data_IF_702671566728
#
_entry.id   IF_702671566728
#
_cell.length_a   1.000
_cell.length_b   1.000
_cell.length_c   1.000
_cell.angle_alpha   90.00
_cell.angle_beta   90.00
_cell.angle_gamma   90.00
#
_symmetry.space_group_name_H-M   'P 1'
#
loop_
_entity.id
_entity.type
_entity.pdbx_description
1 polymer ?
#
# COMPACT_ATOMS: atom_id res chain seq x y z
N UNK A 1 37.06 -56.56 -10.80
CA UNK A 1 36.47 -55.45 -9.98
C UNK A 1 36.65 -54.53 -9.26
N UNK A 2 37.87 -53.64 -9.78
CA UNK A 2 37.99 -52.34 -9.19
C UNK A 2 37.89 -51.18 -10.46
N UNK A 3 37.14 -50.55 -10.85
CA UNK A 3 36.90 -49.65 -11.80
C UNK A 3 35.58 -48.76 -12.14
N UNK A 4 34.66 -49.16 -11.29
CA UNK A 4 33.25 -48.29 -11.50
C UNK A 4 33.11 -47.44 -10.75
N UNK A 5 33.50 -47.49 -8.99
CA UNK A 5 33.06 -46.53 -7.83
C UNK A 5 33.92 -45.22 -7.99
N UNK A 6 35.20 -45.55 -9.12
CA UNK A 6 35.95 -44.14 -8.69
C UNK A 6 35.62 -43.34 -9.72
N UNK A 7 35.19 -43.33 -10.80
CA UNK A 7 34.33 -42.57 -12.08
C UNK A 7 33.28 -41.72 -11.24
N UNK A 8 32.16 -42.60 -10.64
CA UNK A 8 31.01 -41.97 -10.17
C UNK A 8 31.45 -40.61 -8.83
N UNK A 9 32.18 -41.10 -8.12
CA UNK A 9 32.66 -40.62 -6.98
C UNK A 9 33.75 -38.86 -7.84
N UNK A 10 34.22 -39.25 -8.57
CA UNK A 10 34.53 -37.88 -9.39
C UNK A 10 33.71 -36.89 -10.18
N UNK A 11 32.53 -37.82 -11.28
CA UNK A 11 31.26 -37.00 -11.05
C UNK A 11 30.45 -36.14 -10.55
N UNK A 12 30.20 -37.01 -9.33
CA UNK A 12 29.41 -36.15 -8.07
C UNK A 12 30.04 -35.36 -7.52
N UNK A 13 31.61 -35.13 -7.42
CA UNK A 13 32.27 -33.66 -6.88
C UNK A 13 32.51 -32.76 -7.81
N UNK A 14 32.87 -33.05 -9.18
CA UNK A 14 32.50 -32.32 -10.28
C UNK A 14 31.21 -31.32 -10.06
N UNK A 15 30.06 -32.07 -9.77
CA UNK A 15 29.05 -31.70 -9.87
C UNK A 15 28.50 -30.61 -8.67
N UNK A 16 29.04 -30.99 -8.14
CA UNK A 16 28.73 -30.84 -6.19
C UNK A 16 29.02 -29.07 -6.37
N UNK A 17 30.79 -29.52 -6.80
CA UNK A 17 31.79 -27.99 -7.34
C UNK A 17 31.02 -27.19 -8.29
N UNK A 18 30.77 -27.60 -9.46
CA UNK A 18 29.60 -27.01 -10.04
C UNK A 18 28.46 -26.46 -9.51
N UNK A 19 27.37 -26.81 -8.53
CA UNK A 19 26.12 -26.16 -8.19
C UNK A 19 26.92 -25.55 -6.92
N UNK A 20 27.88 -25.36 -6.41
CA UNK A 20 28.83 -24.41 -5.77
C UNK A 20 29.46 -23.30 -6.24
N UNK A 21 29.79 -23.15 -7.32
CA UNK A 21 29.80 -22.05 -8.07
C UNK A 21 28.59 -21.08 -8.66
N UNK A 22 27.66 -21.74 -8.87
CA UNK A 22 26.09 -20.75 -8.96
C UNK A 22 25.96 -20.00 -8.02
N UNK A 23 26.54 -19.77 -6.52
CA UNK A 23 25.83 -19.10 -5.45
C UNK A 23 26.78 -17.90 -5.51
N UNK A 24 26.89 -16.75 -6.03
CA UNK A 24 27.15 -15.57 -5.42
C UNK A 24 27.60 -14.59 -6.40
N UNK A 25 27.69 -14.73 -7.23
CA UNK A 25 28.36 -13.04 -8.12
C UNK A 25 28.40 -12.28 -7.03
N UNK A 26 29.70 -11.62 -7.02
CA UNK A 26 29.24 -10.52 -5.76
C UNK A 26 28.80 -9.34 -6.55
N UNK A 27 27.97 -8.76 -6.25
CA UNK A 27 27.96 -7.51 -6.86
C UNK A 27 28.76 -6.25 -6.79
N UNK A 28 29.16 -6.20 -8.13
CA UNK A 28 30.15 -5.08 -8.13
C UNK A 28 29.80 -3.89 -8.17
N UNK A 29 30.28 -3.09 -7.09
CA UNK A 29 29.83 -1.56 -6.93
C UNK A 29 30.28 -0.70 -8.13
N UNK A 30 29.55 -0.05 -8.70
CA UNK A 30 30.48 0.85 -9.96
C UNK A 30 29.21 2.16 -9.25
N UNK A 31 30.52 3.64 -9.43
CA UNK A 31 29.90 4.76 -8.83
C UNK A 31 30.63 5.50 -9.66
N UNK A 32 29.76 7.01 -10.01
CA UNK A 32 29.53 7.78 -10.80
C UNK A 32 30.34 8.65 -10.31
N UNK A 33 31.40 9.27 -11.34
CA UNK A 33 32.56 9.64 -10.91
C UNK A 33 32.42 11.70 -11.61
N UNK A 34 31.33 11.31 -12.54
CA UNK A 34 31.21 12.46 -13.17
C UNK A 34 31.74 12.60 -14.79
N UNK A 35 31.13 13.46 -15.57
CA UNK A 35 31.54 13.39 -17.02
C UNK A 35 30.33 14.33 -17.92
N UNK A 36 30.14 14.00 -18.88
CA UNK A 36 29.41 14.19 -19.73
C UNK A 36 27.82 14.41 -19.76
N UNK A 37 27.20 13.81 -18.89
CA UNK A 37 26.37 13.18 -17.81
C UNK A 37 25.91 12.19 -18.85
N UNK A 38 25.77 11.51 -20.01
CA UNK A 38 25.74 9.79 -20.43
C UNK A 38 26.23 8.62 -19.43
N UNK A 39 25.04 7.67 -19.56
CA UNK A 39 25.37 6.34 -18.94
C UNK A 39 26.13 5.91 -19.26
N UNK A 40 26.31 5.36 -20.98
CA UNK A 40 26.99 5.12 -21.61
C UNK A 40 28.60 5.08 -21.65
N UNK A 41 29.16 5.80 -20.80
CA UNK A 41 30.64 6.31 -21.18
C UNK A 41 31.12 5.62 -19.77
N UNK A 42 32.04 4.47 -20.46
CA UNK A 42 32.67 4.22 -19.01
C UNK A 42 33.49 4.69 -18.53
N UNK A 43 33.94 6.14 -18.34
CA UNK A 43 35.00 6.82 -17.71
C UNK A 43 34.10 7.85 -17.11
N UNK A 44 32.75 7.57 -16.94
CA UNK A 44 32.11 8.36 -15.69
C UNK A 44 31.89 7.33 -14.93
N UNK A 45 32.25 6.37 -14.60
CA UNK A 45 31.99 5.12 -13.72
C UNK A 45 33.69 4.98 -13.19
N UNK A 46 33.29 4.38 -11.87
CA UNK A 46 35.00 3.66 -11.23
C UNK A 46 35.09 2.68 -11.59
N UNK A 47 34.01 1.64 -11.77
CA UNK A 47 33.86 0.26 -11.33
C UNK A 47 33.61 -0.05 -13.55
N UNK A 48 33.24 1.10 -14.32
CA UNK A 48 33.17 1.00 -15.72
C UNK A 48 31.44 0.55 -15.88
N UNK A 49 30.81 0.66 -16.71
CA UNK A 49 29.40 0.93 -17.17
C UNK A 49 29.01 -0.01 -15.79
N UNK A 50 27.90 -0.13 -15.20
CA UNK A 50 27.25 -1.21 -14.31
C UNK A 50 26.25 -2.03 -15.53
N UNK A 51 26.49 -3.49 -14.57
CA UNK A 51 25.86 -4.60 -15.21
C UNK A 51 24.74 -5.00 -15.08
N UNK A 52 24.23 -6.56 -15.26
CA UNK A 52 23.30 -6.86 -14.17
C UNK A 52 24.12 -7.81 -13.43
N UNK A 53 23.36 -7.53 -12.17
CA UNK A 53 24.48 -8.07 -10.84
C UNK A 53 25.10 -7.10 -10.04
N UNK A 54 25.08 -5.92 -10.63
CA UNK A 54 25.92 -4.42 -10.14
C UNK A 54 25.23 -4.01 -9.13
N UNK A 55 25.96 -3.02 -8.74
CA UNK A 55 25.17 -1.93 -7.58
C UNK A 55 25.86 -0.11 -8.77
N UNK A 56 24.90 0.51 -9.06
CA UNK A 56 25.09 1.64 -9.85
C UNK A 56 24.65 2.44 -8.45
N UNK A 57 26.22 3.28 -8.10
CA UNK A 57 25.66 4.58 -7.16
C UNK A 57 26.19 5.73 -8.30
N UNK A 58 24.95 6.67 -7.99
CA UNK A 58 25.14 8.05 -8.47
C UNK A 58 25.01 9.11 -7.14
N UNK A 59 25.82 9.53 -6.73
CA UNK A 59 26.23 10.08 -5.08
C UNK A 59 25.65 11.18 -5.34
N UNK A 60 25.58 12.27 -5.60
CA UNK A 60 24.39 13.53 -5.51
C UNK A 60 24.85 14.44 -7.18
N UNK A 61 24.34 15.83 -6.90
CA UNK A 61 24.24 17.06 -7.62
C UNK A 61 24.85 16.59 -8.91
N UNK A 62 24.09 15.43 -9.65
CA UNK A 62 24.60 15.31 -10.94
C UNK A 62 22.80 15.02 -12.06
N UNK A 63 22.61 15.49 -13.06
CA UNK A 63 21.82 15.15 -14.04
C UNK A 63 22.31 13.89 -15.14
N UNK A 64 22.30 12.43 -14.81
CA UNK A 64 22.10 11.79 -16.15
C UNK A 64 21.34 11.19 -16.88
N UNK A 65 21.88 11.22 -17.98
CA UNK A 65 21.28 10.44 -19.37
C UNK A 65 21.33 9.04 -19.55
N UNK A 66 20.08 8.45 -19.24
CA UNK A 66 20.18 7.11 -19.81
C UNK A 66 19.85 7.23 -21.36
N UNK A 67 21.14 7.11 -22.23
CA UNK A 67 21.16 6.73 -23.39
C UNK A 67 21.58 5.93 -24.38
N UNK A 68 21.11 5.02 -23.41
CA UNK A 68 21.51 2.87 -23.95
C UNK A 68 19.87 2.62 -23.48
N UNK A 69 19.54 1.82 -24.56
CA UNK A 69 18.43 0.54 -24.13
C UNK A 69 19.12 -0.82 -23.98
N UNK A 70 18.35 -1.31 -22.93
CA UNK A 70 18.60 -2.50 -22.47
C UNK A 70 19.97 -2.79 -21.22
N UNK A 71 19.95 -1.72 -20.77
CA UNK A 71 20.61 -1.29 -19.63
C UNK A 71 20.00 -2.26 -18.59
N UNK A 72 20.80 -2.90 -17.55
CA UNK A 72 20.01 -3.36 -16.43
C UNK A 72 21.37 -2.97 -15.26
N UNK A 73 21.11 -3.12 -14.31
CA UNK A 73 21.52 -3.80 -12.88
C UNK A 73 20.65 -4.00 -11.84
N UNK A 74 21.53 -4.84 -10.96
CA UNK A 74 21.35 -5.02 -9.44
C UNK A 74 20.10 -4.14 -8.37
N UNK A 75 21.09 -3.10 -8.10
CA UNK A 75 20.76 -2.13 -7.34
C UNK A 75 21.22 -0.45 -8.11
N UNK A 76 20.41 -0.01 -7.96
CA UNK A 76 20.57 2.00 -8.15
C UNK A 76 20.49 2.31 -7.11
N UNK A 77 21.20 3.22 -6.54
CA UNK A 77 21.59 4.24 -5.58
C UNK A 77 21.50 5.20 -5.86
N UNK A 78 20.70 6.57 -5.90
CA UNK A 78 20.62 7.75 -6.05
C UNK A 78 20.52 8.75 -4.42
N UNK A 79 21.83 9.52 -4.35
CA UNK A 79 21.82 10.65 -3.72
C UNK A 79 21.45 11.95 -3.66
N UNK A 80 21.92 12.80 -3.37
CA UNK A 80 20.96 14.44 -2.90
C UNK A 80 21.12 15.28 -4.19
N UNK A 81 19.77 15.43 -4.71
CA UNK A 81 20.10 16.59 -6.26
C UNK A 81 20.04 15.91 -7.24
N UNK A 82 20.02 14.30 -7.57
CA UNK A 82 20.57 13.83 -8.60
C UNK A 82 19.26 13.41 -9.41
N UNK A 83 19.30 13.94 -10.72
CA UNK A 83 18.38 13.54 -11.47
C UNK A 83 18.91 12.30 -12.40
N UNK A 84 18.07 11.26 -13.08
CA UNK A 84 17.98 10.45 -13.94
C UNK A 84 17.36 10.55 -15.09
N UNK A 85 17.61 10.93 -16.20
CA UNK A 85 16.75 11.11 -17.42
C UNK A 85 16.57 9.99 -18.22
N UNK A 86 15.66 9.02 -18.27
CA UNK A 86 15.59 7.97 -19.52
C UNK A 86 14.75 8.79 -20.56
N UNK A 87 15.60 8.78 -21.54
CA UNK A 87 15.61 9.57 -22.84
C UNK A 87 14.75 8.08 -23.60
N UNK A 88 13.96 8.74 -24.82
CA UNK A 88 12.73 7.56 -25.54
C UNK A 88 13.78 7.41 -26.35
N UNK A 89 13.20 5.36 -26.73
CA UNK A 89 13.73 4.60 -26.98
C UNK A 89 14.70 3.64 -25.90
N UNK A 90 15.09 4.50 -24.65
CA UNK A 90 16.56 4.20 -23.87
C UNK A 90 15.48 3.08 -22.58
N UNK A 91 16.22 2.59 -21.79
CA UNK A 91 15.08 1.68 -20.60
C UNK A 91 16.51 1.39 -19.81
N UNK A 92 15.99 1.41 -18.40
CA UNK A 92 16.94 0.62 -17.47
C UNK A 92 16.19 -0.64 -16.53
N UNK A 93 16.60 -1.53 -16.60
CA UNK A 93 16.31 -2.51 -16.28
C UNK A 93 16.80 -2.82 -14.64
N UNK A 94 16.33 -2.96 -13.40
CA UNK A 94 16.33 -3.49 -12.43
C UNK A 94 16.22 -5.38 -12.60
N UNK A 95 17.08 -5.57 -12.03
CA UNK A 95 17.36 -7.36 -11.95
C UNK A 95 16.23 -7.83 -10.86
N UNK A 96 15.42 -9.46 -11.45
CA UNK A 96 14.80 -10.03 -10.38
C UNK A 96 15.74 -9.99 -8.93
N UNK A 97 14.84 -9.31 -7.87
CA UNK A 97 15.50 -9.45 -6.56
C UNK A 97 16.46 -7.92 -6.17
N UNK A 98 16.07 -7.08 -7.23
CA UNK A 98 16.96 -6.17 -6.95
C UNK A 98 16.62 -5.09 -6.57
N UNK A 99 17.21 -3.28 -6.57
CA UNK A 99 16.66 -2.58 -5.90
C UNK A 99 16.99 -1.28 -6.25
N UNK A 100 15.86 -0.11 -5.96
CA UNK A 100 15.72 1.04 -6.68
C UNK A 100 15.81 1.99 -5.00
N UNK A 101 17.39 2.40 -4.72
CA UNK A 101 17.34 3.23 -3.03
C UNK A 101 17.59 4.60 -3.65
N UNK A 102 16.88 5.56 -3.00
CA UNK A 102 16.94 6.59 -2.88
C UNK A 102 17.94 7.20 -1.14
N UNK A 103 19.09 7.29 -1.27
CA UNK A 103 19.77 7.79 -0.18
C UNK A 103 19.65 9.15 -0.03
N UNK A 104 19.60 10.32 -0.87
CA UNK A 104 19.32 11.54 -1.31
C UNK A 104 17.74 11.84 -1.80
N UNK A 105 17.25 12.96 -1.67
CA UNK A 105 16.54 13.75 -3.04
C UNK A 105 16.49 13.71 -3.99
N UNK A 106 16.06 12.65 -5.06
CA UNK A 106 16.44 12.07 -6.23
C UNK A 106 15.03 12.21 -7.48
N UNK A 107 15.44 12.03 -7.88
CA UNK A 107 14.29 12.51 -9.30
C UNK A 107 15.00 11.28 -10.47
N UNK A 108 13.77 10.62 -10.99
CA UNK A 108 14.06 9.83 -12.11
C UNK A 108 12.94 10.30 -13.25
N UNK A 109 13.46 10.62 -14.17
CA UNK A 109 12.61 11.30 -15.19
C UNK A 109 12.28 10.31 -16.93
N UNK A 110 11.32 9.92 -17.13
CA UNK A 110 10.96 9.20 -17.64
C UNK A 110 10.10 9.14 -19.33
N UNK A 111 10.89 9.82 -19.97
CA UNK A 111 9.85 10.03 -21.14
C UNK A 111 9.53 8.89 -22.22
N UNK A 112 8.24 9.18 -22.09
CA UNK A 112 7.54 7.36 -23.02
C UNK A 112 8.01 6.94 -24.12
N UNK A 113 7.56 5.36 -23.78
CA UNK A 113 8.35 4.41 -24.18
C UNK A 113 9.25 3.55 -23.80
N UNK A 114 8.89 1.91 -22.78
CA UNK A 114 10.14 1.34 -22.35
C UNK A 114 10.80 1.84 -20.98
N UNK A 115 10.46 2.90 -20.70
CA UNK A 115 11.37 3.41 -19.28
C UNK A 115 11.88 3.07 -18.17
N UNK A 116 11.68 2.45 -17.16
CA UNK A 116 12.57 2.51 -15.86
C UNK A 116 11.72 1.11 -15.56
N UNK A 117 12.21 -0.18 -15.75
CA UNK A 117 11.81 -1.25 -15.23
C UNK A 117 12.06 -2.05 -14.30
N UNK A 118 11.41 -2.47 -13.63
CA UNK A 118 11.34 -3.53 -12.75
C UNK A 118 11.24 -5.20 -13.15
N UNK A 119 11.99 -5.92 -12.83
CA UNK A 119 11.68 -7.43 -12.91
C UNK A 119 10.84 -8.29 -11.38
N UNK A 120 11.13 -8.96 -11.11
CA UNK A 120 10.40 -9.45 -10.10
C UNK A 120 11.11 -9.40 -8.74
N UNK A 121 10.09 -9.27 -8.21
CA UNK A 121 10.91 -9.15 -6.55
C UNK A 121 11.61 -8.04 -6.05
N UNK A 122 11.61 -6.86 -6.72
CA UNK A 122 11.85 -5.56 -6.63
C UNK A 122 11.80 -4.60 -5.92
N UNK A 123 12.53 -4.27 -4.78
CA UNK A 123 12.25 -3.13 -3.65
C UNK A 123 12.31 -1.53 -4.09
N UNK A 124 11.62 -0.87 -3.65
CA UNK A 124 12.09 0.97 -3.68
C UNK A 124 12.48 0.73 -2.56
N UNK A 125 13.17 1.30 -2.12
CA UNK A 125 13.37 2.59 -1.07
C UNK A 125 13.55 3.44 -0.81
N UNK A 126 13.52 4.05 0.45
CA UNK A 126 13.79 5.86 0.32
C UNK A 126 14.23 5.97 2.20
N UNK A 127 15.44 6.60 2.25
CA UNK A 127 16.10 6.73 3.47
C UNK A 127 14.95 7.57 4.14
N UNK A 128 14.80 7.67 5.46
CA UNK A 128 14.16 8.97 6.11
C UNK A 128 14.53 10.17 6.05
N UNK A 129 13.78 10.96 5.79
CA UNK A 129 13.62 12.41 5.22
C UNK A 129 13.94 12.48 4.11
N UNK A 130 14.05 11.92 2.99
CA UNK A 130 14.86 11.53 1.76
C UNK A 130 13.40 11.62 0.93
N UNK A 131 13.32 12.13 -0.51
CA UNK A 131 12.54 11.71 -1.40
C UNK A 131 13.16 11.25 -2.42
N UNK A 132 12.26 10.25 -3.04
CA UNK A 132 12.40 10.09 -4.57
C UNK A 132 11.06 10.11 -5.62
N UNK A 133 11.61 11.41 -6.52
CA UNK A 133 10.29 11.81 -8.02
C UNK A 133 10.34 10.63 -8.54
N UNK A 134 9.24 9.87 -9.11
CA UNK A 134 9.70 9.53 -10.57
C UNK A 134 8.49 10.23 -11.45
N UNK A 135 9.04 10.76 -12.78
CA UNK A 135 8.41 11.90 -13.38
C UNK A 135 8.31 11.67 -14.70
N UNK A 136 7.09 11.11 -15.26
CA UNK A 136 7.11 11.28 -17.12
C UNK A 136 5.27 10.64 -17.02
N UNK A 137 5.34 10.46 -18.24
CA UNK A 137 4.08 10.62 -19.23
C UNK A 137 4.40 9.04 -19.42
N UNK A 138 5.40 8.50 -19.41
CA UNK A 138 5.55 6.55 -19.36
C UNK A 138 5.45 5.92 -18.14
N UNK A 139 4.74 4.94 -18.08
CA UNK A 139 4.48 4.38 -16.66
C UNK A 139 5.81 3.65 -16.48
N UNK A 140 6.92 3.59 -15.19
CA UNK A 140 7.12 2.57 -14.48
C UNK A 140 6.26 1.24 -14.60
N UNK A 141 7.13 0.59 -15.55
CA UNK A 141 6.50 -0.63 -15.68
C UNK A 141 7.17 -1.77 -15.16
N UNK A 142 6.54 -2.99 -14.00
CA UNK A 142 7.07 -3.91 -13.03
C UNK A 142 6.32 -4.98 -14.10
N UNK A 143 6.66 -6.13 -13.95
CA UNK A 143 6.76 -7.57 -14.64
C UNK A 143 6.04 -8.12 -12.95
N UNK A 144 4.73 -8.20 -13.08
CA UNK A 144 3.73 -9.31 -12.33
C UNK A 144 3.77 -9.98 -11.58
N UNK A 145 5.23 -9.85 -10.57
CA UNK A 145 5.60 -10.00 -8.97
C UNK A 145 6.20 -9.20 -8.35
N UNK A 146 5.40 -8.71 -7.10
CA UNK A 146 5.93 -7.47 -6.55
C UNK A 146 6.58 -7.08 -6.68
N UNK A 147 6.32 -5.40 -6.23
CA UNK A 147 7.20 -3.96 -6.47
C UNK A 147 7.02 -3.93 -5.02
N UNK A 148 7.87 -3.45 -4.29
CA UNK A 148 7.27 -3.40 -2.53
C UNK A 148 8.49 -2.08 -2.30
N UNK A 149 7.21 -0.78 -1.93
CA UNK A 149 7.92 0.19 -1.50
C UNK A 149 7.89 0.48 -0.13
N UNK A 150 9.34 0.35 0.11
CA UNK A 150 10.21 0.73 1.82
C UNK A 150 10.36 1.96 1.92
N UNK A 151 9.93 3.07 3.13
CA UNK A 151 10.61 3.95 3.79
C UNK A 151 11.04 3.43 4.78
N UNK A 152 12.48 4.38 5.19
CA UNK A 152 13.47 4.29 6.35
C UNK A 152 13.19 5.19 7.47
N UNK A 153 11.83 5.70 7.47
CA UNK A 153 11.10 7.22 8.36
C UNK A 153 10.33 5.99 9.30
N UNK A 154 9.66 6.79 10.34
CA UNK A 154 8.40 6.49 10.78
C UNK A 154 7.47 6.63 9.70
N UNK A 155 6.44 5.45 9.63
CA UNK A 155 5.41 5.43 8.76
C UNK A 155 5.25 6.53 7.27
N UNK A 156 5.84 6.40 6.68
CA UNK A 156 5.92 7.32 4.90
C UNK A 156 5.12 7.63 4.89
N UNK A 157 5.26 9.37 4.10
CA UNK A 157 3.41 9.80 3.24
C UNK A 157 3.77 8.99 1.83
N UNK A 158 2.90 9.08 0.96
CA UNK A 158 2.73 8.51 -0.16
C UNK A 158 1.90 9.46 -1.05
N UNK A 159 1.84 10.19 -2.26
CA UNK A 159 0.61 10.61 -2.90
C UNK A 159 0.87 10.05 -4.08
N UNK A 160 -0.40 9.79 -4.20
CA UNK A 160 -0.72 8.67 -5.93
C UNK A 160 -1.29 10.43 -6.58
N UNK A 161 -0.36 10.72 -7.33
CA UNK A 161 -1.28 11.64 -8.78
C UNK A 161 -2.83 11.40 -9.47
N UNK A 162 -2.87 12.26 -10.14
CA UNK A 162 -4.25 11.70 -11.21
C UNK A 162 -4.26 10.33 -11.84
N UNK A 163 -4.69 9.76 -11.97
CA UNK A 163 -5.06 8.68 -12.69
C UNK A 163 -3.45 7.93 -12.07
N UNK A 164 -3.41 7.66 -11.22
CA UNK A 164 -2.27 6.81 -10.65
C UNK A 164 -2.55 5.65 -9.72
N UNK A 165 -2.08 4.45 -9.58
CA UNK A 165 -2.58 3.58 -9.10
C UNK A 165 -1.49 2.95 -8.17
N UNK A 166 -1.90 2.09 -6.75
CA UNK A 166 -1.59 1.34 -6.27
C UNK A 166 -1.59 -0.20 -6.01
N UNK A 167 -0.50 -0.88 -6.45
CA UNK A 167 -0.90 -2.48 -6.24
C UNK A 167 0.38 -2.80 -5.49
N UNK A 168 -0.30 -3.23 -4.36
CA UNK A 168 0.52 -3.73 -3.61
C UNK A 168 0.19 -5.32 -2.86
N UNK A 169 0.99 -5.99 -3.32
CA UNK A 169 1.83 -7.20 -2.82
C UNK A 169 2.25 -8.06 -1.82
N UNK A 170 2.62 -7.01 -1.03
CA UNK A 170 3.25 -7.54 0.47
C UNK A 170 2.24 -6.16 0.96
N UNK A 171 2.58 -6.10 2.53
CA UNK A 171 2.37 -5.45 3.59
C UNK A 171 2.56 -4.03 3.28
N UNK A 172 2.18 -2.86 3.44
CA UNK A 172 2.26 -1.48 3.50
C UNK A 172 1.54 -0.67 4.66
N UNK A 173 2.49 0.42 5.29
CA UNK A 173 2.26 1.23 6.64
C UNK A 173 2.97 2.52 6.09
N UNK A 174 2.10 3.58 5.75
CA UNK A 174 1.98 4.68 5.82
C UNK A 174 1.50 5.63 6.61
N UNK A 175 1.97 6.80 6.95
CA UNK A 175 1.54 7.79 7.87
C UNK A 175 0.16 8.79 7.04
N UNK A 176 0.51 8.92 5.84
CA UNK A 176 -0.68 9.50 5.44
C UNK A 176 -0.59 8.97 3.18
N UNK A 177 -1.67 9.00 2.72
CA UNK A 177 -2.29 8.77 1.96
C UNK A 177 -2.48 9.98 0.99
N UNK A 178 -2.14 10.33 0.39
CA UNK A 178 -3.24 11.86 -0.47
C UNK A 178 -3.43 10.79 -2.16
N UNK A 179 -4.36 11.10 -2.19
CA UNK A 179 -5.25 10.78 -3.12
C UNK A 179 -5.90 11.65 -4.45
N UNK A 180 -5.64 12.09 -5.61
CA UNK A 180 -6.66 13.16 -6.42
C UNK A 180 -7.76 13.01 -6.52
N UNK A 181 -8.82 14.04 -6.14
CA UNK A 181 -10.12 14.25 -6.77
C UNK A 181 -10.35 13.62 -8.54
N UNK A 182 -11.29 12.61 -8.58
CA UNK A 182 -11.99 12.34 -10.28
C UNK A 182 -10.81 11.72 -10.91
N UNK A 183 -9.81 10.80 -9.80
CA UNK A 183 -8.65 10.02 -10.29
C UNK A 183 -9.76 8.68 -11.25
N UNK A 184 -8.89 8.25 -12.12
CA UNK A 184 -9.57 6.64 -12.66
C UNK A 184 -8.63 5.84 -11.90
N UNK A 185 -7.68 6.14 -10.68
CA UNK A 185 -6.80 4.89 -10.38
C UNK A 185 -7.64 3.97 -9.93
N UNK A 186 -6.54 3.24 -9.14
CA UNK A 186 -7.18 2.08 -7.83
C UNK A 186 -5.85 1.92 -7.01
N UNK A 187 -6.41 1.52 -5.92
CA UNK A 187 -5.75 1.03 -4.95
C UNK A 187 -6.16 -0.95 -4.84
N UNK A 188 -5.15 -1.56 -4.83
CA UNK A 188 -5.41 -2.87 -5.10
C UNK A 188 -4.18 -3.73 -4.24
N UNK A 189 -4.75 -4.40 -2.90
CA UNK A 189 -4.11 -4.94 -1.82
C UNK A 189 -4.68 -6.45 -2.78
N UNK A 190 -3.20 -7.18 -2.28
CA UNK A 190 -3.17 -8.85 -2.63
C UNK A 190 -3.71 -9.57 -1.55
N UNK A 191 -4.45 -10.61 -2.15
CA UNK A 191 -4.91 -11.41 -0.57
C UNK A 191 -4.24 -11.82 0.64
N UNK A 192 -4.64 -11.85 1.80
CA UNK A 192 -3.96 -11.66 2.54
C UNK A 192 -2.31 -10.87 3.27
N UNK A 193 -3.06 -10.16 2.47
CA UNK A 193 -1.68 -8.23 2.81
C UNK A 193 -2.99 -6.95 3.09
N UNK A 194 -1.98 -6.28 3.46
CA UNK A 194 -2.95 -4.88 4.45
C UNK A 194 -2.15 -3.63 4.22
N UNK A 195 -3.27 -3.19 3.32
CA UNK A 195 -2.31 -1.25 3.35
C UNK A 195 -2.94 -0.78 4.99
N UNK A 196 -2.08 -0.29 5.85
CA UNK A 196 -1.76 0.41 6.93
C UNK A 196 -1.95 2.19 6.95
N UNK A 197 -2.92 2.31 7.00
CA UNK A 197 -3.07 4.00 7.01
C UNK A 197 -2.62 4.54 8.52
N UNK A 198 -1.61 5.19 9.09
CA UNK A 198 -1.73 5.76 10.81
C UNK A 198 -2.66 7.14 10.48
N UNK A 199 -2.69 7.92 9.78
CA UNK A 199 -3.76 9.24 9.61
C UNK A 199 -3.48 9.93 10.75
N UNK A 200 -2.44 10.93 10.92
CA UNK A 200 -2.36 12.10 11.69
C UNK A 200 -2.78 13.40 11.56
N UNK A 201 -3.55 13.00 10.37
CA UNK A 201 -4.44 14.07 10.27
C UNK A 201 -5.74 13.80 9.14
N UNK A 202 -6.62 14.78 8.97
CA UNK A 202 -7.67 14.12 8.18
C UNK A 202 -7.30 13.72 6.91
N UNK A 203 -7.99 12.85 6.22
CA UNK A 203 -7.52 11.97 5.15
C UNK A 203 -8.61 12.08 4.32
N UNK A 204 -8.66 12.25 3.23
CA UNK A 204 -9.55 11.52 2.01
C UNK A 204 -9.02 10.56 0.54
N UNK A 205 -10.16 9.55 0.97
CA UNK A 205 -9.11 8.60 -0.11
C UNK A 205 -10.85 8.46 -1.35
N UNK A 206 -9.82 9.00 -2.10
CA UNK A 206 -10.13 9.03 -3.26
C UNK A 206 -10.57 8.02 -4.94
N UNK A 207 -10.10 6.74 -4.36
CA UNK A 207 -9.78 5.76 -5.42
C UNK A 207 -10.57 4.69 -4.64
N UNK A 208 -10.85 3.87 -5.77
CA UNK A 208 -11.56 2.68 -5.01
C UNK A 208 -10.27 1.90 -4.52
N UNK A 209 -10.54 0.96 -3.14
CA UNK A 209 -9.76 -0.20 -2.83
C UNK A 209 -10.51 -1.48 -2.69
N UNK A 210 -9.54 -2.28 -3.31
CA UNK A 210 -9.57 -3.80 -3.28
C UNK A 210 -8.64 -4.79 -2.14
N UNK A 211 -8.66 -5.23 -1.60
CA UNK A 211 -8.42 -5.69 -0.64
C UNK A 211 -8.88 -5.42 0.53
N UNK A 212 -8.05 -5.38 1.47
CA UNK A 212 -8.00 -4.89 2.77
C UNK A 212 -6.71 -3.34 2.95
N UNK A 213 -7.80 -2.54 4.07
CA UNK A 213 -7.47 -1.64 4.09
C UNK A 213 -7.37 -1.48 5.79
N UNK A 214 -6.64 -1.01 6.35
CA UNK A 214 -6.46 -0.51 7.89
C UNK A 214 -6.02 0.82 7.63
N UNK A 215 -7.24 1.26 9.15
CA UNK A 215 -6.71 3.05 9.35
C UNK A 215 -6.65 2.95 10.75
N UNK A 216 -6.07 3.08 11.05
CA UNK A 216 -5.53 4.01 12.53
C UNK A 216 -5.22 4.90 13.10
N UNK A 217 -6.50 5.85 12.50
CA UNK A 217 -6.43 7.43 12.82
C UNK A 217 -5.89 7.84 14.59
N UNK A 218 -5.57 9.39 14.17
CA UNK A 218 -4.91 9.53 15.67
C UNK A 218 -6.43 10.45 16.18
N UNK A 219 -5.75 10.60 17.47
CA UNK A 219 -7.10 11.33 18.18
C UNK A 219 -8.23 12.17 17.83
N UNK A 220 -9.30 12.14 17.14
CA UNK A 220 -10.11 13.08 16.81
C UNK A 220 -10.25 13.12 15.36
N UNK A 221 -9.27 12.38 14.98
CA UNK A 221 -8.51 12.36 13.21
C UNK A 221 -10.03 12.03 12.26
N UNK A 222 -10.41 12.41 11.25
CA UNK A 222 -11.07 12.35 9.85
C UNK A 222 -10.87 11.25 8.81
N UNK A 223 -11.75 10.32 8.67
CA UNK A 223 -11.10 9.19 7.53
C UNK A 223 -12.33 9.72 6.60
N UNK A 224 -12.62 10.03 5.51
CA UNK A 224 -13.26 9.82 4.53
C UNK A 224 -12.98 8.67 3.13
N UNK A 225 -14.13 8.36 3.28
CA UNK A 225 -14.26 6.72 1.39
C UNK A 225 -14.88 7.62 1.04
N UNK A 226 -14.32 8.24 -0.22
CA UNK A 226 -15.19 8.77 -1.04
C UNK A 226 -15.60 7.63 -2.14
N UNK A 227 -14.77 6.41 -2.37
CA UNK A 227 -15.24 5.37 -3.35
C UNK A 227 -15.13 4.02 -2.94
N UNK A 228 -15.57 2.81 -3.18
CA UNK A 228 -15.94 1.43 -2.76
C UNK A 228 -14.55 1.33 -2.23
N UNK A 229 -14.70 0.37 -0.82
CA UNK A 229 -13.54 -0.64 -0.50
C UNK A 229 -14.12 -1.90 0.17
N UNK A 230 -13.34 -2.88 -0.30
CA UNK A 230 -14.28 -4.01 -0.20
C UNK A 230 -13.29 -4.50 1.46
N UNK A 231 -12.21 -4.54 2.32
CA UNK A 231 -12.54 -4.49 3.32
C UNK A 231 -11.86 -3.97 4.28
N UNK A 232 -12.56 -2.74 5.14
CA UNK A 232 -12.07 -2.26 6.04
C UNK A 232 -11.75 -2.40 7.15
N UNK A 233 -10.46 -2.29 7.75
CA UNK A 233 -10.54 -2.00 9.73
C UNK A 233 -10.41 -0.76 9.58
N UNK A 234 -11.32 -0.01 10.58
CA UNK A 234 -11.11 1.00 11.08
C UNK A 234 -10.59 0.93 12.87
N UNK A 235 -9.74 1.35 13.56
CA UNK A 235 -9.38 1.24 14.95
C UNK A 235 -9.82 2.88 15.76
N UNK A 236 -10.38 2.16 16.64
CA UNK A 236 -10.98 3.13 17.85
C UNK A 236 -9.86 3.85 18.16
N UNK A 237 -10.27 4.89 19.23
CA UNK A 237 -9.13 5.48 20.16
C UNK A 237 -9.97 6.77 21.03
N UNK A 238 -9.02 7.19 22.11
CA UNK A 238 -9.65 7.85 23.26
C UNK A 238 -11.19 9.11 22.80
N UNK A 239 -10.43 9.89 21.59
CA UNK A 239 -11.14 11.14 21.54
C UNK A 239 -11.92 10.80 19.81
N UNK A 240 -12.35 9.88 19.89
CA UNK A 240 -13.98 9.17 19.03
C UNK A 240 -13.46 9.64 17.58
N UNK A 241 -12.64 9.07 16.52
CA UNK A 241 -12.04 9.48 15.21
C UNK A 241 -13.27 8.78 14.40
N UNK A 242 -13.24 9.86 13.04
CA UNK A 242 -14.59 9.95 12.67
C UNK A 242 -14.19 8.76 11.31
N UNK A 243 -15.14 7.95 10.95
CA UNK A 243 -15.36 7.45 9.32
C UNK A 243 -16.15 7.98 9.08
N UNK A 244 -15.79 8.52 7.94
CA UNK A 244 -17.09 9.24 7.25
C UNK A 244 -16.88 8.13 5.80
N UNK A 245 -18.40 8.22 5.62
CA UNK A 245 -18.51 7.07 4.48
C UNK A 245 -19.46 7.61 3.56
N UNK A 246 -18.35 8.58 2.16
CA UNK A 246 -18.99 9.25 1.41
C UNK A 246 -19.97 8.52 -0.12
N UNK A 247 -19.11 7.12 -0.20
CA UNK A 247 -19.48 6.93 -1.55
C UNK A 247 -20.20 6.00 -0.99
N UNK A 248 -21.73 6.15 -2.17
CA UNK A 248 -22.54 5.22 -2.27
C UNK A 248 -22.72 3.72 -2.82
N UNK A 249 -21.63 3.38 -3.17
CA UNK A 249 -20.87 2.50 -3.71
C UNK A 249 -20.80 1.02 -3.07
N UNK A 250 -20.86 1.56 -1.62
CA UNK A 250 -20.97 0.41 -0.21
C UNK A 250 -19.80 -0.12 -0.26
N UNK A 251 -19.25 -0.74 1.17
CA UNK A 251 -18.37 -1.41 1.68
C UNK A 251 -18.68 -3.03 1.64
N UNK A 252 -17.76 -3.72 1.06
CA UNK A 252 -17.83 -4.95 1.61
C UNK A 252 -17.93 -5.71 3.09
N UNK A 253 -17.13 -5.18 3.45
CA UNK A 253 -16.69 -5.60 5.17
C UNK A 253 -15.81 -4.52 6.17
N UNK A 254 -16.71 -4.03 7.11
CA UNK A 254 -16.31 -2.44 7.87
C UNK A 254 -15.99 -3.51 9.67
N UNK A 255 -14.94 -3.52 9.93
CA UNK A 255 -13.98 -4.46 11.05
C UNK A 255 -14.01 -2.66 11.93
N UNK A 256 -14.33 -2.95 13.01
CA UNK A 256 -14.24 -1.85 14.11
C UNK A 256 -13.31 -2.91 15.07
N UNK A 257 -12.40 -1.98 15.63
CA UNK A 257 -11.19 -2.51 16.56
C UNK A 257 -11.33 -1.43 17.30
N UNK A 258 -11.65 -2.40 18.49
CA UNK A 258 -11.09 -1.37 19.77
C UNK A 258 -9.28 -0.56 19.71
N UNK A 259 -9.79 0.21 20.72
CA UNK A 259 -8.44 1.15 20.85
C UNK A 259 -7.53 1.16 22.24
N UNK A 260 -8.54 2.60 23.09
CA UNK A 260 -7.95 2.95 24.67
C UNK A 260 -7.72 4.37 24.74
N UNK A 261 -9.60 5.01 25.11
CA UNK A 261 -10.73 4.20 25.00
C UNK A 261 -10.99 3.89 23.69
N UNK A 262 -12.19 2.41 23.48
CA UNK A 262 -12.48 1.86 22.52
C UNK A 262 -13.76 2.17 21.60
N UNK A 263 -13.93 3.73 21.11
CA UNK A 263 -14.97 4.41 20.97
C UNK A 263 -14.71 4.85 19.42
N UNK A 264 -15.54 4.41 18.62
CA UNK A 264 -15.28 4.89 16.81
C UNK A 264 -16.33 5.67 16.21
N UNK A 265 -17.00 7.02 15.64
CA UNK A 265 -17.90 7.53 15.14
C UNK A 265 -17.71 7.15 13.83
N UNK A 266 -19.12 6.22 12.97
CA UNK A 266 -20.03 6.26 11.91
C UNK A 266 -20.41 7.18 11.36
N UNK A 267 -20.16 7.91 10.49
CA UNK A 267 -20.93 8.68 9.64
C UNK A 267 -21.57 8.48 8.38
N UNK A 268 -22.53 8.11 7.95
CA UNK A 268 -23.30 8.14 6.91
C UNK A 268 -22.77 9.20 5.99
N UNK A 269 -22.45 9.63 4.87
CA UNK A 269 -22.67 10.79 3.82
C UNK A 269 -22.97 10.91 2.64
N UNK A 270 -23.71 9.61 2.40
CA UNK A 270 -25.19 8.89 1.51
C UNK A 270 -25.78 7.84 2.02
N UNK A 271 -26.66 7.52 1.59
CA UNK A 271 -27.61 6.24 1.32
C UNK A 271 -26.39 4.78 1.34
N UNK A 272 -25.92 4.08 1.76
CA UNK A 272 -24.78 3.64 2.16
C UNK A 272 -25.24 2.02 2.32
N UNK A 273 -24.28 0.92 1.75
CA UNK A 273 -24.66 -0.66 2.37
C UNK A 273 -23.33 -0.95 2.82
N UNK A 274 -23.50 -1.69 4.06
CA UNK A 274 -22.06 -2.22 4.40
C UNK A 274 -22.63 -3.74 4.09
N UNK A 275 -21.40 -4.48 3.72
CA UNK A 275 -21.71 -5.95 3.35
C UNK A 275 -22.03 -6.81 4.81
N UNK A 276 -21.28 -6.76 5.68
CA UNK A 276 -20.63 -6.87 6.90
C UNK A 276 -20.51 -5.95 7.68
N UNK A 277 -20.60 -5.53 8.75
CA UNK A 277 -20.19 -5.23 10.14
C UNK A 277 -19.83 -6.03 11.14
N UNK A 278 -18.55 -5.41 11.55
CA UNK A 278 -18.22 -6.54 12.89
C UNK A 278 -17.72 -5.54 14.04
N UNK A 279 -18.40 -5.85 15.20
CA UNK A 279 -17.18 -4.71 16.40
C UNK A 279 -16.77 -5.69 17.75
N UNK A 280 -15.44 -5.82 16.82
CA UNK A 280 -14.67 -6.11 18.01
C UNK A 280 -13.34 -5.46 19.23
N UNK A 281 -14.47 -5.98 20.32
CA UNK A 281 -13.28 -5.62 21.77
C UNK A 281 -13.29 -4.05 21.10
N UNK A 282 -14.89 -3.86 20.83
CA UNK A 282 -15.44 -2.18 20.92
C UNK A 282 -16.21 -1.41 21.90
N UNK A 283 -16.32 -0.51 22.79
CA UNK A 283 -16.87 -0.08 23.65
C UNK A 283 -18.30 0.67 23.29
N UNK A 284 -17.40 1.12 22.23
CA UNK A 284 -19.13 1.98 21.79
C UNK A 284 -18.71 2.35 20.22
N UNK A 285 -19.57 2.25 19.56
CA UNK A 285 -19.68 2.24 18.23
C UNK A 285 -20.89 3.49 17.77
N UNK A 286 -20.69 4.94 17.75
CA UNK A 286 -21.52 6.04 17.17
C UNK A 286 -22.02 5.89 16.07
N UNK A 287 -23.27 5.89 15.41
CA UNK A 287 -23.59 6.11 14.11
C UNK A 287 -24.40 7.45 13.91
N UNK A 288 -23.45 8.28 13.54
CA UNK A 288 -23.76 10.20 13.78
C UNK A 288 -24.23 10.10 12.37
N UNK A 289 -25.64 10.49 11.80
CA UNK A 289 -26.40 10.39 10.84
C UNK A 289 -26.05 11.90 10.53
N UNK A 290 -25.61 13.01 11.06
CA UNK A 290 -25.35 14.70 11.09
C UNK A 290 -26.85 15.59 11.28
N UNK A 291 -28.03 14.70 12.15
CA UNK A 291 -29.08 15.79 11.27
C UNK A 291 -29.76 15.36 10.21
N UNK A 292 -29.36 14.50 9.08
CA UNK A 292 -29.22 14.05 8.31
C UNK A 292 -30.39 13.29 7.94
N UNK A 293 -31.33 13.18 7.33
CA UNK A 293 -31.73 11.61 6.48
C UNK A 293 -31.48 10.83 5.73
N UNK A 294 -30.51 9.88 6.29
CA UNK A 294 -29.90 8.94 5.77
C UNK A 294 -30.17 7.19 6.11
N UNK A 295 -29.99 6.42 5.13
CA UNK A 295 -30.01 5.08 5.43
C UNK A 295 -28.66 4.41 5.24
N UNK A 296 -28.35 3.89 6.30
CA UNK A 296 -27.25 3.06 6.39
C UNK A 296 -27.80 1.18 6.72
N UNK A 297 -27.78 0.26 5.29
CA UNK A 297 -27.80 -0.73 5.28
C UNK A 297 -26.72 -1.88 5.56
N UNK A 298 -26.83 -2.90 6.74
CA UNK A 298 -25.93 -3.62 6.99
C UNK A 298 -26.47 -5.28 6.96
N UNK A 299 -25.87 -5.66 5.80
CA UNK A 299 -26.15 -6.99 5.59
C UNK A 299 -25.99 -8.04 6.56
N UNK A 300 -24.95 -8.00 7.32
CA UNK A 300 -25.08 -8.95 8.96
C UNK A 300 -24.27 -8.27 9.74
N UNK A 301 -24.79 -7.93 10.70
CA UNK A 301 -24.02 -7.34 11.86
C UNK A 301 -23.43 -8.50 13.35
N UNK A 302 -22.25 -8.03 13.15
CA UNK A 302 -21.52 -9.39 14.25
C UNK A 302 -20.49 -8.34 15.07
N UNK A 303 -21.42 -8.04 16.57
CA UNK A 303 -20.90 -7.72 17.39
C UNK A 303 -20.27 -8.55 18.37
N UNK A 304 -18.88 -8.31 19.12
CA UNK A 304 -18.49 -9.43 19.78
C UNK A 304 -19.26 -8.72 21.41
N UNK A 305 -18.85 -9.69 22.21
CA UNK A 305 -19.56 -9.66 23.72
C UNK A 305 -18.91 -8.05 24.06
N UNK A 306 -19.76 -7.16 24.90
CA UNK A 306 -19.79 -6.24 25.58
C UNK A 306 -19.86 -5.05 24.60
N UNK A 307 -19.96 -5.11 23.05
CA UNK A 307 -20.18 -3.89 22.47
C UNK A 307 -21.31 -3.52 22.34
N UNK A 308 -20.88 -2.23 22.14
CA UNK A 308 -22.56 -0.95 22.26
C UNK A 308 -22.23 -0.52 20.90
N UNK A 309 -23.56 -0.37 20.64
CA UNK A 309 -24.01 0.51 19.31
C UNK A 309 -24.84 1.58 19.79
N UNK A 310 -24.50 2.52 19.38
CA UNK A 310 -25.01 4.10 19.84
C UNK A 310 -25.67 4.55 18.48
N UNK A 311 -26.70 4.68 18.30
CA UNK A 311 -27.38 5.73 17.54
C UNK A 311 -27.62 7.38 17.53
N UNK A 312 -26.60 8.43 17.72
CA UNK A 312 -26.79 8.93 18.41
C UNK A 312 -27.01 10.42 17.06
N UNK A 313 -27.46 11.60 17.13
CA UNK A 313 -27.78 12.82 16.22
C UNK A 313 -28.77 12.59 14.58
N UNK A 314 -29.85 12.17 14.71
CA UNK A 314 -30.79 12.57 13.16
C UNK A 314 -31.39 11.53 12.98
N UNK A 315 -32.73 12.05 11.99
CA UNK A 315 -33.40 11.26 11.79
C UNK A 315 -33.26 10.47 10.53
N UNK A 316 -31.50 9.26 10.63
CA UNK A 316 -31.45 8.42 10.24
C UNK A 316 -32.24 7.18 10.07
N UNK A 317 -31.94 6.17 9.11
CA UNK A 317 -32.47 4.81 9.10
C UNK A 317 -31.18 3.80 9.33
N UNK A 318 -31.38 2.54 10.23
CA UNK A 318 -30.84 1.85 10.04
C UNK A 318 -31.44 0.82 9.43
N UNK A 319 -30.67 0.11 8.32
CA UNK A 319 -31.09 -2.22 8.11
C UNK A 319 -30.32 -2.50 8.56
N UNK A 320 -31.00 -3.94 9.29
CA UNK A 320 -30.32 -4.65 9.79
C UNK A 320 -30.74 -6.11 8.99
N UNK A 321 -29.74 -7.11 7.89
CA UNK A 321 -30.37 -7.88 7.53
C UNK A 321 -30.20 -9.46 8.17
N UNK A 322 -28.72 -9.41 9.04
CA UNK A 322 -29.20 -10.26 9.74
C UNK A 322 -28.36 -10.14 11.01
N UNK A 323 -28.71 -10.65 12.18
CA UNK A 323 -27.50 -10.10 13.28
C UNK A 323 -26.93 -11.93 14.17
N UNK A 324 -25.83 -12.07 14.35
CA UNK A 324 -24.73 -13.07 14.70
C UNK A 324 -23.61 -12.33 15.84
N UNK A 325 -25.05 -12.24 16.82
CA UNK A 325 -23.54 -12.05 18.32
C UNK A 325 -23.46 -13.27 19.31
N UNK A 326 -22.26 -13.54 19.17
CA UNK A 326 -21.68 -14.70 20.39
C UNK A 326 -22.02 -14.45 21.89
N UNK A 327 -22.45 -13.25 22.79
CA UNK A 327 -21.94 -13.15 23.91
C UNK A 327 -23.57 -11.46 23.70
N UNK A 328 -23.62 -10.96 24.94
CA UNK A 328 -24.66 -9.86 25.49
C UNK A 328 -23.86 -8.51 24.27
N UNK A 329 -24.85 -8.06 23.95
CA UNK A 329 -24.67 -6.47 23.43
C UNK A 329 -25.36 -5.34 22.63
N UNK A 330 -25.06 -4.19 23.19
CA UNK A 330 -26.15 -3.34 23.29
C UNK A 330 -26.52 -2.62 21.83
N UNK A 331 -27.87 -2.18 22.20
CA UNK A 331 -28.38 -1.13 20.74
C UNK A 331 -29.13 -0.07 21.53
N UNK A 332 -28.17 0.86 21.37
CA UNK A 332 -29.57 2.16 21.36
C UNK A 332 -29.58 2.88 20.08
N UNK A 333 -31.27 3.66 20.11
CA UNK A 333 -31.59 4.33 19.38
C UNK A 333 -32.13 5.03 19.71
N UNK A 334 -31.94 6.42 19.23
CA UNK A 334 -32.28 8.29 19.17
C UNK A 334 -33.15 8.81 18.42
N UNK A 335 -33.83 9.05 17.84
CA UNK A 335 -34.95 9.47 17.06
C UNK A 335 -34.48 8.93 15.52
N UNK A 336 -34.03 7.56 15.21
CA UNK A 336 -33.81 6.72 14.05
C UNK A 336 -34.85 5.78 13.81
N UNK A 337 -35.22 5.30 12.69
CA UNK A 337 -36.06 4.37 12.11
C UNK A 337 -35.21 2.82 11.89
N UNK A 338 -35.45 2.07 12.83
CA UNK A 338 -34.88 0.55 12.95
C UNK A 338 -35.52 -0.72 12.17
N UNK A 339 -35.47 -0.89 10.98
CA UNK A 339 -35.57 -1.60 9.64
C UNK A 339 -35.15 -3.24 9.92
N UNK A 340 -35.99 -4.10 10.07
CA UNK A 340 -35.11 -5.25 10.33
C UNK A 340 -35.81 -6.52 9.42
N UNK A 341 -35.03 -6.10 8.19
CA UNK A 341 -36.00 -6.49 6.94
C UNK A 341 -35.56 -8.40 7.10
N UNK A 342 -36.49 -8.77 7.17
CA UNK A 342 -36.63 -10.62 7.48
C UNK A 342 -35.08 -11.04 7.99
N UNK A 343 -34.88 -11.55 8.70
CA UNK A 343 -33.71 -12.59 9.21
C UNK A 343 -33.66 -13.17 10.46
N UNK A 344 -32.67 -13.97 11.12
CA UNK A 344 -31.76 -14.61 12.54
C UNK A 344 -31.49 -13.15 12.88
N UNK A 345 -32.37 -12.60 13.97
CA UNK A 345 -31.78 -11.78 14.84
C UNK A 345 -31.32 -12.08 16.12
N UNK A 346 -30.28 -13.14 16.35
CA UNK A 346 -29.99 -13.97 17.66
C UNK A 346 -29.04 -12.99 18.61
N UNK A 347 -29.72 -12.62 19.76
CA UNK A 347 -29.09 -11.63 20.57
C UNK A 347 -29.81 -10.15 20.94
N UNK A 348 -30.47 -9.58 19.42
CA UNK A 348 -30.80 -8.76 20.01
C UNK A 348 -31.65 -8.15 20.90
N UNK A 349 -31.08 -7.03 22.10
CA UNK A 349 -31.27 -6.56 23.13
C UNK A 349 -32.08 -5.28 23.03
N UNK A 350 -33.14 -4.71 22.43
CA UNK A 350 -33.75 -3.45 22.50
C UNK A 350 -34.11 -2.99 23.91
#
# INVERSE_FOLDING_TARGET
MISGSRFLCAAALAAALALALASGAVSATSTWKGGDGNWSVPGNWDGGIPAAGDKAVIPKNVAVQMDVNGAQVNILELGDDVTLTITFGNNLTLSAGGSLHAFGNATVKVVPDNGLKFAANNDIAVDAGKTLSLEGAGSAQGVADALTLSGGGADADLELGQDSSLDLRGDLTLGALKTEVGGKGTIAVAASKTLTLKNGADTDIELPVTGHLKLEPTAGAKVALNKKAQTVTFKGNAAVPLLALCSAEGLGELRLEGGNPDEVTIRPEADMTVGVLSCSKLKECALDFDGVKRALTVGSLNPDDGAEIDIDNGPGALKIGTVSAPGDWGLSLEAVELDLPGGNHKGLAL
#
